data_IF_070855790734
#
_entry.id   IF_070855790734
#
_cell.length_a   1.000
_cell.length_b   1.000
_cell.length_c   1.000
_cell.angle_alpha   90.00
_cell.angle_beta   90.00
_cell.angle_gamma   90.00
#
_symmetry.space_group_name_H-M   'P 1'
#
loop_
_entity.id
_entity.type
_entity.pdbx_description
1 polymer ?
#
# COMPACT_ATOMS: atom_id res chain seq x y z
N UNK A 1 -8.17 -2.06 -16.19
CA UNK A 1 -8.84 -2.58 -15.20
C UNK A 1 -9.90 -1.16 -15.19
N UNK A 2 -10.96 -1.40 -15.62
CA UNK A 2 -11.60 0.01 -15.29
C UNK A 2 -12.16 0.19 -14.02
N UNK A 3 -11.44 1.04 -13.32
CA UNK A 3 -11.46 1.33 -11.72
C UNK A 3 -12.74 1.42 -11.15
N UNK A 4 -13.49 0.02 -10.50
CA UNK A 4 -14.85 0.14 -10.21
C UNK A 4 -14.46 0.94 -8.98
N UNK A 5 -15.60 2.37 -9.02
CA UNK A 5 -15.56 3.12 -7.18
C UNK A 5 -16.06 2.06 -6.30
N UNK A 6 -15.44 2.10 -5.34
CA UNK A 6 -15.87 1.19 -4.33
C UNK A 6 -17.07 1.76 -3.81
N UNK A 7 -18.73 1.73 -3.66
CA UNK A 7 -19.34 2.15 -2.69
C UNK A 7 -19.37 2.58 -1.54
N UNK A 8 -19.16 3.58 -0.88
CA UNK A 8 -19.31 3.04 0.78
C UNK A 8 -20.39 2.44 1.19
N UNK A 9 -21.27 1.90 0.75
CA UNK A 9 -22.56 1.53 1.41
C UNK A 9 -21.73 -0.32 1.07
N UNK A 10 -20.87 -0.55 0.50
CA UNK A 10 -19.92 -1.45 0.50
C UNK A 10 -19.00 -1.96 1.74
N UNK A 11 -18.91 -1.05 2.72
CA UNK A 11 -17.55 -1.02 3.84
C UNK A 11 -18.75 -1.15 4.69
N UNK A 12 -18.68 -2.36 5.59
CA UNK A 12 -19.50 -3.37 6.76
C UNK A 12 -18.47 -3.72 7.47
N UNK A 13 -16.91 -3.46 7.31
CA UNK A 13 -16.07 -4.32 8.57
C UNK A 13 -15.00 -3.52 8.07
N UNK A 14 -13.63 -3.48 9.44
CA UNK A 14 -12.64 -2.57 9.67
C UNK A 14 -11.81 -3.21 8.36
N UNK A 15 -12.35 -4.63 7.92
CA UNK A 15 -11.32 -5.37 6.67
C UNK A 15 -11.81 -4.48 5.60
N UNK A 16 -13.16 -4.22 5.28
CA UNK A 16 -13.58 -3.61 4.06
C UNK A 16 -12.79 -2.06 4.07
N UNK A 17 -12.52 -1.21 5.47
CA UNK A 17 -12.73 0.28 5.36
C UNK A 17 -11.17 0.33 5.13
N UNK A 18 -10.22 -0.61 5.39
CA UNK A 18 -9.06 -0.84 5.30
C UNK A 18 -8.56 -0.88 3.67
N UNK A 19 -9.63 -1.80 3.10
CA UNK A 19 -9.10 -2.50 1.72
C UNK A 19 -9.75 -0.86 0.78
N UNK A 20 -10.68 -0.18 1.32
CA UNK A 20 -11.56 0.37 0.93
C UNK A 20 -10.39 2.06 0.75
N UNK A 21 -9.48 2.28 1.71
CA UNK A 21 -8.65 3.19 1.87
C UNK A 21 -7.13 2.76 1.64
N UNK A 22 -6.83 1.55 1.35
CA UNK A 22 -5.47 1.55 0.64
C UNK A 22 -5.55 1.55 -1.35
N UNK A 23 -7.08 1.43 -1.35
CA UNK A 23 -7.50 1.84 -2.79
C UNK A 23 -7.04 3.75 -2.96
N UNK A 24 -8.14 4.18 -2.33
CA UNK A 24 -7.86 6.00 -2.01
C UNK A 24 -6.28 6.32 -2.28
N UNK A 25 -5.43 5.42 -1.52
CA UNK A 25 -4.05 5.75 -1.10
C UNK A 25 -3.34 5.66 -2.83
N UNK A 26 -3.80 4.13 -3.55
CA UNK A 26 -3.07 3.46 -4.31
C UNK A 26 -3.43 5.04 -5.57
N UNK A 27 -4.68 5.10 -5.88
CA UNK A 27 -4.89 6.30 -6.48
C UNK A 27 -4.20 7.28 -6.39
N UNK A 28 -3.93 8.13 -5.18
CA UNK A 28 -3.66 9.18 -5.16
C UNK A 28 -2.17 9.36 -5.54
N UNK A 29 -1.66 7.97 -5.04
CA UNK A 29 -0.31 7.87 -5.53
C UNK A 29 0.01 8.01 -7.31
N UNK A 30 -0.88 6.98 -7.86
CA UNK A 30 -0.77 6.83 -8.94
C UNK A 30 -0.65 8.30 -9.92
N UNK A 31 -2.02 9.21 -9.75
CA UNK A 31 -2.15 10.37 -10.19
C UNK A 31 -1.22 11.72 -9.92
N UNK A 32 -0.77 11.37 -8.49
CA UNK A 32 0.84 12.67 -8.10
C UNK A 32 1.94 12.23 -8.88
N UNK A 33 1.82 10.71 -8.95
CA UNK A 33 2.96 9.92 -9.56
C UNK A 33 3.20 10.69 -11.55
N UNK A 34 2.02 10.72 -11.79
CA UNK A 34 2.02 11.10 -13.21
C UNK A 34 1.75 12.71 -13.03
N UNK A 35 1.10 13.22 -12.44
CA UNK A 35 1.55 14.94 -12.39
C UNK A 35 2.98 15.36 -12.01
N UNK A 36 3.52 14.74 -10.93
CA UNK A 36 5.00 14.70 -10.56
C UNK A 36 6.14 14.83 -11.78
N UNK A 37 5.82 13.71 -12.90
CA UNK A 37 6.26 12.93 -13.88
C UNK A 37 6.13 13.96 -15.00
N UNK A 38 5.27 14.39 -14.95
CA UNK A 38 4.55 15.87 -16.28
C UNK A 38 4.94 17.12 -15.53
N UNK A 39 5.55 17.49 -14.74
CA UNK A 39 5.78 18.61 -14.04
C UNK A 39 4.54 19.71 -13.95
N UNK A 40 3.73 18.80 -13.44
CA UNK A 40 2.06 19.62 -13.71
C UNK A 40 1.83 19.97 -12.12
N UNK A 41 2.83 19.63 -11.64
CA UNK A 41 2.95 20.24 -9.63
C UNK A 41 3.50 20.36 -8.99
N UNK A 42 3.77 21.24 -8.20
CA UNK A 42 5.34 21.14 -6.85
C UNK A 42 4.85 20.60 -5.83
N UNK A 43 5.06 19.07 -5.79
CA UNK A 43 5.04 18.19 -5.09
C UNK A 43 6.96 17.72 -4.40
N UNK A 44 6.93 17.25 -3.19
CA UNK A 44 7.65 15.82 -2.82
C UNK A 44 7.35 14.39 -2.95
N UNK A 45 8.53 13.60 -3.81
CA UNK A 45 8.27 12.29 -4.63
C UNK A 45 7.95 11.81 -2.96
N UNK A 46 8.20 12.06 -2.42
CA UNK A 46 8.33 11.10 -0.94
C UNK A 46 6.65 11.15 -0.22
N UNK A 47 6.08 12.09 -0.81
CA UNK A 47 4.50 12.34 -0.20
C UNK A 47 3.84 11.05 -1.43
N UNK A 48 4.27 10.73 -2.86
CA UNK A 48 3.87 9.74 -3.41
C UNK A 48 3.97 8.38 -2.73
N UNK A 49 5.61 8.44 -2.37
CA UNK A 49 6.00 7.14 -2.07
C UNK A 49 5.35 6.73 -0.33
N UNK A 50 5.20 8.12 0.52
CA UNK A 50 4.24 7.68 1.44
C UNK A 50 2.96 7.09 1.15
N UNK A 51 2.13 7.54 -0.01
CA UNK A 51 0.63 6.94 -0.44
C UNK A 51 0.76 5.16 -0.82
N UNK A 52 2.17 5.48 -1.37
CA UNK A 52 1.98 4.01 -1.49
C UNK A 52 2.53 2.73 -0.23
N UNK A 53 3.18 3.17 0.48
CA UNK A 53 3.44 2.54 2.05
C UNK A 53 2.43 2.49 2.08
N UNK A 54 1.13 3.47 2.46
CA UNK A 54 0.48 3.85 3.27
C UNK A 54 -1.15 2.61 2.65
N UNK A 55 -1.28 2.42 1.10
CA UNK A 55 -1.78 1.32 0.39
C UNK A 55 -1.50 -0.02 0.78
N UNK A 56 -0.28 -0.56 0.47
CA UNK A 56 0.85 -1.32 1.02
C UNK A 56 0.00 -2.34 2.43
N UNK A 57 0.51 -1.19 3.53
CA UNK A 57 -0.13 -1.32 4.76
C UNK A 57 -1.44 -1.68 5.13
N UNK A 58 -2.27 -0.68 4.44
CA UNK A 58 -3.71 -1.25 5.18
C UNK A 58 -4.25 -2.65 4.10
N UNK A 59 -3.49 -2.83 2.67
CA UNK A 59 -4.45 -3.88 2.30
C UNK A 59 -3.33 -5.47 3.44
N UNK A 60 -2.38 -5.12 3.59
CA UNK A 60 -1.50 -6.28 4.57
C UNK A 60 -2.92 -6.70 5.90
N UNK A 61 -3.13 -5.29 6.68
CA UNK A 61 -4.27 -5.09 7.55
C UNK A 61 -5.43 -5.43 7.08
N UNK A 62 -6.45 -5.30 6.02
CA UNK A 62 -7.70 -5.80 5.55
C UNK A 62 -7.21 -6.97 5.26
N UNK A 63 -6.12 -8.06 4.70
CA UNK A 63 -6.06 -9.74 4.84
C UNK A 63 -6.18 -9.69 6.12
N UNK A 64 -5.48 -9.59 7.27
CA UNK A 64 -4.96 -9.63 8.74
C UNK A 64 -6.47 -9.85 9.35
N UNK A 65 -7.69 -8.40 9.14
CA UNK A 65 -8.61 -8.66 9.63
C UNK A 65 -9.97 -9.53 9.33
N UNK A 66 -9.37 -9.73 7.76
CA UNK A 66 -10.52 -10.80 7.41
C UNK A 66 -10.50 -12.46 7.82
N UNK A 67 -9.16 -12.51 8.30
CA UNK A 67 -8.85 -13.41 8.85
C UNK A 67 -9.01 -13.33 10.31
N UNK A 68 -9.18 -12.97 10.62
CA UNK A 68 -9.53 -12.09 12.29
C UNK A 68 -8.09 -12.33 13.13
N UNK A 69 -7.03 -12.34 12.81
CA UNK A 69 -5.55 -11.67 13.18
C UNK A 69 -5.35 -10.55 13.97
N UNK A 70 -4.88 -10.80 14.91
CA UNK A 70 -4.12 -9.48 15.42
C UNK A 70 -2.96 -8.69 14.94
N UNK A 71 -2.80 -7.39 14.90
CA UNK A 71 -1.71 -7.35 14.57
C UNK A 71 -1.56 -5.77 15.47
N UNK A 72 -0.22 -5.48 15.75
CA UNK A 72 0.63 -4.63 16.17
C UNK A 72 0.22 -2.54 15.35
N UNK A 73 -0.29 -1.69 16.72
CA UNK A 73 -0.21 -0.42 15.91
C UNK A 73 1.06 -0.27 15.61
N UNK A 74 1.34 -0.71 14.60
CA UNK A 74 3.27 -0.05 13.54
C UNK A 74 2.94 -0.05 12.32
N UNK A 75 3.32 0.88 11.13
CA UNK A 75 3.63 1.02 10.28
C UNK A 75 4.56 0.13 9.46
N UNK A 76 4.85 -0.88 10.12
CA UNK A 76 5.96 -1.39 9.68
C UNK A 76 5.52 -2.72 8.53
N UNK A 77 5.69 -2.63 7.82
CA UNK A 77 5.62 -3.42 6.43
C UNK A 77 5.80 -5.10 6.93
N UNK A 78 7.37 -5.41 6.80
CA UNK A 78 8.01 -6.58 7.26
C UNK A 78 7.08 -7.11 8.55
N UNK A 79 6.79 -6.39 9.44
CA UNK A 79 6.79 -6.92 10.44
C UNK A 79 4.73 -7.72 10.06
N UNK A 80 3.95 -7.03 9.37
CA UNK A 80 2.86 -6.65 8.98
C UNK A 80 3.07 -8.28 7.76
N UNK A 81 4.04 -8.30 7.11
CA UNK A 81 4.10 -9.50 5.90
C UNK A 81 4.57 -11.24 7.31
N UNK A 82 4.99 -10.90 7.87
CA UNK A 82 5.88 -12.08 9.05
C UNK A 82 4.78 -12.30 9.71
N UNK A 83 3.72 -11.69 10.11
CA UNK A 83 2.58 -12.02 10.73
C UNK A 83 1.29 -12.76 9.78
N UNK A 84 1.26 -12.19 8.50
CA UNK A 84 0.70 -12.78 7.81
C UNK A 84 1.16 -14.20 7.53
N UNK A 85 2.49 -14.81 7.26
CA UNK A 85 3.37 -15.83 6.76
C UNK A 85 3.20 -17.18 7.96
N UNK A 86 3.56 -16.50 9.74
CA UNK A 86 3.67 -17.00 10.55
C UNK A 86 2.10 -17.82 10.83
N UNK A 87 1.08 -17.25 10.69
CA UNK A 87 -0.41 -17.45 10.34
C UNK A 87 -0.79 -18.15 9.21
N UNK A 88 0.06 -18.50 8.65
CA UNK A 88 -0.15 -19.60 7.09
C UNK A 88 -0.97 -18.43 6.02
N UNK A 89 -0.79 -17.50 5.82
CA UNK A 89 -1.27 -16.35 4.87
C UNK A 89 -0.26 -16.61 3.66
N UNK A 90 -0.43 -17.00 2.49
CA UNK A 90 0.53 -17.44 1.69
C UNK A 90 0.29 -16.31 1.05
N UNK A 91 1.40 -15.13 0.64
CA UNK A 91 1.99 -13.95 -0.26
C UNK A 91 2.50 -14.59 -0.84
N UNK A 92 2.67 -13.79 -2.04
CA UNK A 92 3.59 -13.89 -3.04
C UNK A 92 5.25 -13.60 -2.85
N UNK A 93 6.24 -14.29 -4.09
CA UNK A 93 7.54 -13.73 -3.52
C UNK A 93 8.01 -12.05 -3.48
N UNK A 94 7.54 -11.83 -4.57
CA UNK A 94 7.59 -10.79 -4.37
C UNK A 94 7.59 -9.24 -3.40
N UNK A 95 6.39 -10.06 -2.74
CA UNK A 95 6.04 -9.06 -1.57
C UNK A 95 7.37 -8.17 -0.34
N UNK A 96 7.97 -9.22 -0.74
CA UNK A 96 9.43 -8.34 0.26
C UNK A 96 9.84 -6.97 -0.39
N UNK A 97 9.58 -6.66 -1.84
CA UNK A 97 9.94 -5.18 -2.16
C UNK A 97 8.95 -3.80 -1.43
N UNK A 98 7.92 -4.45 -0.49
CA UNK A 98 7.30 -3.50 -0.44
C UNK A 98 7.55 -3.24 0.89
N UNK A 99 9.02 -3.45 1.75
CA UNK A 99 9.66 -3.39 2.64
C UNK A 99 10.67 -2.13 3.25
N UNK A 100 10.95 -1.83 1.53
CA UNK A 100 11.63 -0.78 1.12
C UNK A 100 10.38 0.61 1.52
N UNK A 101 9.49 0.61 1.60
CA UNK A 101 8.63 1.39 1.66
C UNK A 101 8.11 1.78 3.61
N UNK A 102 8.81 1.21 3.95
CA UNK A 102 8.85 1.72 5.03
C UNK A 102 9.86 3.16 5.80
N UNK A 103 10.47 3.30 4.77
CA UNK A 103 11.42 4.63 5.05
C UNK A 103 10.63 6.53 4.76
N UNK A 104 9.60 5.59 3.81
CA UNK A 104 8.26 6.75 3.74
C UNK A 104 7.19 6.43 4.81
N UNK A 105 7.19 6.05 5.94
CA UNK A 105 5.53 5.60 6.37
C UNK A 105 5.23 7.14 7.72
N UNK A 106 6.63 8.02 7.19
CA UNK A 106 5.97 9.00 8.28
C UNK A 106 6.39 10.41 7.28
N UNK A 107 4.88 11.05 6.79
CA UNK A 107 5.39 12.22 6.12
C UNK A 107 6.38 13.32 6.85
N UNK A 108 6.92 13.76 5.65
CA UNK A 108 7.68 14.92 6.01
C UNK A 108 9.25 13.96 6.89
N UNK A 109 9.43 13.46 6.87
CA UNK A 109 11.01 12.76 7.70
C UNK A 109 11.65 11.54 6.49
N UNK A 110 13.06 12.48 6.48
CA UNK A 110 14.33 12.00 5.69
C UNK A 110 14.79 12.29 4.38
N UNK A 111 15.44 13.54 4.76
CA UNK A 111 16.10 14.02 3.46
C UNK A 111 17.35 13.03 2.85
N UNK A 112 16.93 11.86 2.47
CA UNK A 112 17.67 10.74 1.92
C UNK A 112 17.63 10.91 0.57
N UNK A 113 18.14 11.49 0.00
CA UNK A 113 18.06 11.72 -1.29
C UNK A 113 18.59 10.21 -1.91
N UNK A 114 17.94 9.48 -2.05
CA UNK A 114 18.45 7.87 -2.63
C UNK A 114 18.26 8.11 -3.83
N UNK A 115 19.66 7.96 -4.39
CA UNK A 115 19.55 7.69 -5.76
C UNK A 115 18.76 7.01 -6.89
N UNK A 116 18.48 6.27 -6.26
CA UNK A 116 17.48 5.16 -6.70
C UNK A 116 15.73 5.32 -6.61
N UNK A 117 15.41 6.46 -6.40
CA UNK A 117 13.65 6.79 -7.12
C UNK A 117 13.16 6.32 -8.01
N UNK A 118 13.32 5.28 -8.23
CA UNK A 118 12.59 4.62 -9.96
C UNK A 118 12.22 3.46 -9.61
N UNK A 119 11.73 3.04 -8.48
CA UNK A 119 10.91 1.55 -8.66
C UNK A 119 9.24 1.84 -8.01
N UNK A 120 8.64 2.95 -8.31
CA UNK A 120 7.67 3.04 -8.04
C UNK A 120 7.26 1.99 -9.05
N UNK A 121 6.85 1.87 -10.01
CA UNK A 121 6.08 0.94 -10.93
C UNK A 121 6.11 -0.35 -10.20
N UNK A 122 7.62 -0.96 -10.15
CA UNK A 122 7.38 -2.23 -9.18
C UNK A 122 6.33 -2.23 -8.14
N UNK A 123 6.20 -1.31 -6.95
CA UNK A 123 6.00 -1.49 -6.07
C UNK A 123 4.10 -0.95 -6.62
N UNK A 124 3.98 -0.33 -7.45
CA UNK A 124 2.64 -0.34 -7.84
C UNK A 124 2.01 -1.46 -8.40
N UNK A 125 2.82 -2.07 -9.30
CA UNK A 125 2.69 -3.28 -9.53
C UNK A 125 1.68 -4.63 -8.34
N UNK A 126 3.21 -4.65 -7.57
CA UNK A 126 3.26 -5.53 -6.14
C UNK A 126 1.76 -5.15 -5.58
N UNK A 127 1.11 -4.00 -5.18
CA UNK A 127 0.37 -3.69 -4.59
C UNK A 127 -0.81 -4.04 -5.31
N UNK A 128 -0.93 -3.70 -6.77
CA UNK A 128 -2.19 -4.45 -7.69
C UNK A 128 -2.43 -5.70 -7.89
N UNK A 129 -1.38 -6.53 -7.59
CA UNK A 129 -0.83 -7.90 -7.18
C UNK A 129 -2.14 -7.84 -6.31
N UNK A 130 -1.42 -7.69 -4.91
CA UNK A 130 -2.35 -7.68 -3.49
C UNK A 130 -4.01 -7.61 -3.88
N UNK A 131 -4.10 -6.46 -4.59
CA UNK A 131 -5.52 -6.15 -4.53
C UNK A 131 -6.57 -7.31 -4.92
N UNK A 132 -5.57 -8.07 -6.27
CA UNK A 132 -6.39 -9.15 -7.24
C UNK A 132 -6.47 -9.80 -6.11
N UNK A 133 -5.45 -10.16 -5.05
CA UNK A 133 -5.72 -11.45 -3.97
C UNK A 133 -6.92 -11.38 -3.18
N UNK A 134 -7.18 -9.95 -2.78
CA UNK A 134 -8.29 -9.73 -1.84
C UNK A 134 -9.81 -9.98 -2.70
N UNK A 135 -9.86 -9.36 -3.71
CA UNK A 135 -11.01 -9.63 -4.48
C UNK A 135 -11.54 -10.78 -5.02
N UNK A 136 -10.55 -11.74 -4.86
CA UNK A 136 -10.79 -13.59 -5.46
C UNK A 136 -11.25 -13.91 -4.15
N UNK A 137 -10.55 -13.54 -3.19
CA UNK A 137 -11.06 -14.20 -1.31
C UNK A 137 -12.34 -13.74 -0.88
#
# INVERSE_FOLDING_TARGET
MKDKLINKNDIKSSADMFFYKAIVDLNSAIYLLKAFNENKIEIDIEKIYFDLQQSAEKLLKSILCRKKILFPRSHDLEQLIDICESNGIVLFDEIEILIDLNDYAVEGRYSIIHDDINDSDKYIAVIKKLIKIIEKK
#
